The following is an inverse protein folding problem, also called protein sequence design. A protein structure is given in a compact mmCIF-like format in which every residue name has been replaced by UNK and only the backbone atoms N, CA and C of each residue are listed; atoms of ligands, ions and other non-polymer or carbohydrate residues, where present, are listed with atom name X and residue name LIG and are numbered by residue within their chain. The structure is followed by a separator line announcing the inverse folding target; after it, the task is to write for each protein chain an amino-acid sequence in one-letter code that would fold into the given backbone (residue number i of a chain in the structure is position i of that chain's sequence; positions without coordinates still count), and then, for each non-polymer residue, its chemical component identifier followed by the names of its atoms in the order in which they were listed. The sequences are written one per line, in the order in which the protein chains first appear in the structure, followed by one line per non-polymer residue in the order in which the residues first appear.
data_IF_127819697771
#
_entry.id   IF_127819697771
#
_cell.length_a   1.000
_cell.length_b   1.000
_cell.length_c   1.000
_cell.angle_alpha   90.00
_cell.angle_beta   90.00
_cell.angle_gamma   90.00
#
_symmetry.space_group_name_H-M   'P 1'
#
loop_
_entity.id
_entity.type
_entity.pdbx_description
1 polymer ?
#
# COMPACT_ATOMS: atom_id res chain seq x y z
N UNK A 1 70.34 3.05 16.06
CA UNK A 1 69.18 2.93 16.60
C UNK A 1 68.06 2.39 15.77
N UNK A 2 67.57 1.70 16.43
CA UNK A 2 66.32 1.30 16.53
C UNK A 2 65.98 -0.20 15.35
N UNK A 3 65.89 -1.34 16.37
CA UNK A 3 65.03 -2.38 16.29
C UNK A 3 64.10 -2.87 16.78
N UNK A 4 63.02 -2.35 17.09
CA UNK A 4 61.60 -2.74 18.44
C UNK A 4 60.86 -1.94 18.20
N UNK A 5 60.01 -3.32 16.82
CA UNK A 5 58.76 -3.00 16.49
C UNK A 5 57.65 -4.08 15.80
N UNK A 6 58.02 -5.83 16.46
CA UNK A 6 57.29 -6.44 15.44
C UNK A 6 56.97 -7.79 16.50
N UNK A 7 57.40 -7.50 17.31
CA UNK A 7 57.25 -9.22 18.54
C UNK A 7 56.06 -8.76 19.64
N UNK A 8 54.55 -7.55 19.68
CA UNK A 8 53.64 -6.87 20.29
C UNK A 8 52.61 -7.59 19.53
N UNK A 9 52.27 -7.68 18.16
CA UNK A 9 51.05 -7.46 17.72
C UNK A 9 50.53 -9.14 17.37
N UNK A 10 51.06 -9.86 17.65
CA UNK A 10 51.10 -11.90 17.22
C UNK A 10 50.18 -11.94 18.44
N UNK A 11 50.00 -11.91 19.86
CA UNK A 11 49.50 -11.90 20.76
C UNK A 11 48.05 -11.68 21.05
N UNK A 12 47.86 -10.76 20.42
CA UNK A 12 46.56 -9.69 20.15
C UNK A 12 45.32 -10.22 19.43
N UNK A 13 45.62 -11.01 17.94
CA UNK A 13 45.49 -11.78 17.36
C UNK A 13 44.87 -13.06 18.04
N UNK A 14 45.48 -13.82 18.13
CA UNK A 14 45.46 -15.25 19.57
C UNK A 14 44.25 -15.29 19.96
N UNK A 15 43.89 -14.05 20.85
CA UNK A 15 42.87 -13.88 21.97
C UNK A 15 41.47 -13.18 21.40
N UNK A 16 41.49 -12.51 20.48
CA UNK A 16 40.85 -12.21 19.55
C UNK A 16 39.89 -13.54 19.04
N UNK A 17 40.81 -14.32 18.70
CA UNK A 17 40.37 -15.88 17.89
C UNK A 17 39.87 -16.53 18.71
N UNK A 18 40.24 -16.68 19.91
CA UNK A 18 39.97 -17.75 21.01
C UNK A 18 38.95 -16.95 21.96
N UNK A 19 38.22 -15.67 21.90
CA UNK A 19 36.93 -14.76 22.25
C UNK A 19 35.71 -15.33 21.45
N UNK A 20 36.03 -15.44 19.99
CA UNK A 20 35.31 -15.65 18.64
C UNK A 20 34.64 -16.62 18.75
N UNK A 21 35.76 -17.95 19.21
CA UNK A 21 35.68 -19.10 19.17
C UNK A 21 34.53 -19.68 20.36
N UNK A 22 35.16 -19.16 21.44
CA UNK A 22 34.18 -19.56 22.68
C UNK A 22 32.69 -18.82 22.79
N UNK A 23 32.64 -17.66 21.88
CA UNK A 23 31.36 -17.07 21.54
C UNK A 23 30.77 -18.03 20.87
N UNK A 24 31.32 -18.53 19.82
CA UNK A 24 30.85 -19.56 18.57
C UNK A 24 30.66 -21.29 19.54
N UNK A 25 31.05 -21.62 20.58
CA UNK A 25 30.78 -22.99 21.34
C UNK A 25 29.71 -22.50 22.23
N UNK A 26 28.84 -21.22 22.26
CA UNK A 26 28.28 -21.17 23.85
C UNK A 26 26.37 -21.17 22.27
N UNK A 27 26.49 -21.30 21.43
CA UNK A 27 25.37 -20.67 20.55
C UNK A 27 24.85 -21.48 20.24
N UNK A 28 24.59 -23.23 20.73
CA UNK A 28 23.98 -24.67 20.17
C UNK A 28 23.02 -24.42 21.39
N UNK A 29 23.11 -23.85 22.07
CA UNK A 29 21.67 -24.47 23.59
C UNK A 29 20.76 -23.68 23.42
N UNK A 30 20.68 -22.15 22.96
CA UNK A 30 20.14 -21.06 23.44
C UNK A 30 18.89 -20.83 22.34
N UNK A 31 19.66 -21.28 20.84
CA UNK A 31 18.30 -21.36 19.61
C UNK A 31 16.93 -21.80 19.45
N UNK A 32 17.13 -23.01 20.53
CA UNK A 32 16.04 -23.78 21.30
C UNK A 32 14.98 -22.53 21.60
N UNK A 33 15.13 -22.08 22.68
CA UNK A 33 14.80 -21.26 23.40
C UNK A 33 13.95 -19.90 22.71
N UNK A 34 14.67 -19.16 21.63
CA UNK A 34 14.83 -18.23 21.41
C UNK A 34 13.50 -18.90 20.39
N UNK A 35 13.76 -19.86 19.34
CA UNK A 35 12.60 -20.36 18.22
C UNK A 35 11.45 -20.23 19.03
N UNK A 36 11.58 -21.60 20.51
CA UNK A 36 10.16 -21.50 21.17
C UNK A 36 9.20 -20.45 21.60
N UNK A 37 9.98 -19.14 21.82
CA UNK A 37 9.80 -18.06 22.09
C UNK A 37 9.23 -17.14 20.58
N UNK A 38 9.33 -17.29 20.20
CA UNK A 38 8.93 -16.80 18.37
C UNK A 38 7.71 -17.51 18.33
N UNK A 39 8.07 -18.81 18.01
CA UNK A 39 6.42 -19.59 17.99
C UNK A 39 5.62 -19.14 19.17
N UNK A 40 5.74 -19.03 20.22
CA UNK A 40 4.55 -18.35 21.09
C UNK A 40 4.20 -17.46 20.78
N UNK A 41 4.95 -16.24 20.36
CA UNK A 41 4.65 -14.62 20.25
C UNK A 41 4.29 -14.66 18.54
N UNK A 42 4.18 -16.05 17.85
CA UNK A 42 3.59 -15.72 16.69
C UNK A 42 2.23 -16.75 16.57
N UNK A 43 1.74 -17.28 17.76
CA UNK A 43 0.50 -17.98 18.09
C UNK A 43 -0.22 -17.17 18.89
N UNK A 44 0.43 -15.96 19.40
CA UNK A 44 -0.50 -15.02 20.20
C UNK A 44 -1.01 -13.98 19.48
N UNK A 45 -0.21 -13.73 18.52
CA UNK A 45 -0.13 -12.30 17.21
C UNK A 45 -1.67 -13.36 16.43
N UNK A 46 -1.40 -14.47 16.11
CA UNK A 46 -2.29 -15.27 15.21
C UNK A 46 -3.86 -15.10 16.14
N UNK A 47 -3.63 -15.03 17.54
CA UNK A 47 -4.75 -15.41 18.36
C UNK A 47 -5.47 -14.02 18.14
N UNK A 48 -4.94 -13.16 18.73
CA UNK A 48 -5.16 -11.53 19.08
C UNK A 48 -5.94 -11.29 17.44
N UNK A 49 -5.76 -11.47 16.53
CA UNK A 49 -6.04 -11.48 15.48
C UNK A 49 -7.32 -12.39 14.57
N UNK A 50 -7.44 -13.26 15.21
CA UNK A 50 -8.92 -14.05 15.77
C UNK A 50 -9.39 -13.29 15.91
N UNK A 51 -9.36 -12.88 17.63
CA UNK A 51 -10.18 -12.37 18.67
C UNK A 51 -11.03 -10.82 17.61
N UNK A 52 -9.95 -10.02 17.16
CA UNK A 52 -10.19 -8.61 16.66
C UNK A 52 -11.17 -8.72 14.98
N UNK A 53 -10.83 -9.81 14.30
CA UNK A 53 -11.83 -10.30 13.49
C UNK A 53 -13.00 -10.70 14.12
N UNK A 54 -13.38 -11.55 14.96
CA UNK A 54 -14.57 -11.76 16.07
C UNK A 54 -15.18 -10.50 16.60
N UNK A 55 -14.46 -9.68 17.05
CA UNK A 55 -14.98 -8.78 17.51
C UNK A 55 -15.60 -7.72 16.82
N UNK A 56 -14.95 -7.71 15.35
CA UNK A 56 -15.31 -7.14 13.81
C UNK A 56 -16.49 -7.49 13.63
N UNK A 57 -16.71 -8.91 13.91
CA UNK A 57 -18.30 -9.49 13.39
C UNK A 57 -19.35 -9.09 14.10
N UNK A 58 -19.11 -8.66 15.33
CA UNK A 58 -19.71 -8.48 16.71
C UNK A 58 -20.54 -6.89 16.08
N UNK A 59 -19.77 -5.79 15.53
CA UNK A 59 -20.27 -4.60 14.90
C UNK A 59 -21.33 -4.77 14.02
N UNK A 60 -21.25 -5.81 12.94
CA UNK A 60 -22.21 -6.19 12.48
C UNK A 60 -23.75 -6.19 12.70
N UNK A 61 -23.70 -6.76 13.50
CA UNK A 61 -24.72 -7.26 14.17
C UNK A 61 -25.77 -7.09 15.54
N UNK A 62 -24.97 -5.47 15.87
CA UNK A 62 -25.84 -4.16 16.30
C UNK A 62 -26.39 -3.23 15.36
N UNK A 63 -26.36 -3.11 14.47
CA UNK A 63 -26.98 -2.10 13.17
C UNK A 63 -28.09 -2.54 12.59
N UNK A 64 -28.96 -3.73 13.18
CA UNK A 64 -30.07 -4.23 13.15
C UNK A 64 -31.40 -4.44 14.55
N UNK A 65 -31.39 -2.93 15.24
CA UNK A 65 -32.84 -2.55 15.57
C UNK A 65 -32.93 -1.10 15.79
N UNK A 66 -33.60 -0.68 15.21
CA UNK A 66 -34.90 0.80 15.34
C UNK A 66 -35.37 1.49 14.50
N UNK A 67 -36.63 0.26 13.59
CA UNK A 67 -38.22 0.04 13.91
C UNK A 67 -38.46 1.59 13.40
N UNK A 68 -38.89 1.85 12.13
CA UNK A 68 -40.54 1.63 11.39
C UNK A 68 -41.61 2.47 12.51
N UNK A 69 -42.40 3.00 11.62
CA UNK A 69 -43.49 3.52 11.45
C UNK A 69 -43.89 4.42 12.31
N UNK A 70 -43.90 5.68 11.91
CA UNK A 70 -45.79 6.24 12.24
C UNK A 70 -45.74 7.51 10.66
N UNK A 71 -46.79 7.24 9.82
CA UNK A 71 -47.81 7.82 8.98
C UNK A 71 -48.96 8.12 9.88
N UNK A 72 -49.80 9.06 9.78
CA UNK A 72 -50.35 9.41 8.05
C UNK A 72 -50.71 11.10 8.17
N UNK A 73 -50.53 11.37 6.71
CA UNK A 73 -51.85 12.18 6.57
C UNK A 73 -51.60 13.44 5.49
N UNK A 74 -51.44 13.96 4.30
CA UNK A 74 -52.44 14.62 3.69
C UNK A 74 -51.85 15.19 2.09
N UNK A 75 -52.16 14.33 1.18
CA UNK A 75 -52.81 14.98 -0.22
C UNK A 75 -52.25 16.15 -0.29
N UNK A 76 -51.89 16.37 -1.81
CA UNK A 76 -52.24 17.32 -3.01
C UNK A 76 -51.33 17.54 -4.00
N UNK A 77 -50.51 17.02 -4.98
CA UNK A 77 -50.86 17.44 -6.31
C UNK A 77 -49.45 18.61 -6.65
N UNK A 78 -49.06 18.12 -8.01
CA UNK A 78 -47.70 19.23 -8.27
C UNK A 78 -48.52 20.19 -9.55
N UNK A 79 -48.62 21.29 -9.21
CA UNK A 79 -48.73 22.33 -10.48
C UNK A 79 -47.31 23.27 -10.38
N UNK A 80 -46.62 23.46 -11.33
CA UNK A 80 -46.05 24.58 -11.97
C UNK A 80 -46.51 26.02 -12.31
N UNK A 81 -46.49 26.90 -12.03
CA UNK A 81 -44.85 27.90 -12.56
C UNK A 81 -44.20 28.96 -12.25
N UNK A 82 -43.29 29.10 -13.02
CA UNK A 82 -42.35 30.41 -13.50
C UNK A 82 -42.93 31.69 -12.54
N UNK A 83 -41.39 32.27 -12.51
CA UNK A 83 -41.39 33.47 -12.55
C UNK A 83 -40.68 34.46 -11.73
N UNK A 84 -39.16 35.07 -12.30
CA UNK A 84 -38.36 36.36 -11.87
C UNK A 84 -38.42 36.58 -10.17
N UNK A 85 -37.01 36.86 -9.95
CA UNK A 85 -36.06 37.72 -9.85
C UNK A 85 -36.67 39.01 -8.81
N UNK A 86 -35.62 38.70 -7.37
CA UNK A 86 -35.12 40.26 -7.14
C UNK A 86 -34.10 39.22 -5.82
N UNK A 87 -32.76 40.02 -6.00
CA UNK A 87 -31.67 39.99 -4.64
C UNK A 87 -32.42 41.63 -3.94
N UNK A 88 -32.56 41.39 -2.64
CA UNK A 88 -31.68 42.32 -1.78
C UNK A 88 -31.49 41.34 -0.15
N UNK A 89 -30.43 41.33 -0.11
CA UNK A 89 -29.91 40.61 1.21
C UNK A 89 -29.81 42.91 1.85
N UNK A 90 -29.37 42.88 3.12
CA UNK A 90 -29.07 41.87 4.35
C UNK A 90 -29.61 41.91 5.35
N UNK A 91 -29.86 41.36 6.46
CA UNK A 91 -30.09 41.49 7.65
C UNK A 91 -29.46 40.27 8.53
N UNK A 92 -28.53 41.03 9.34
CA UNK A 92 -27.80 40.20 10.42
C UNK A 92 -28.79 39.44 11.41
N UNK A 93 -28.53 37.67 11.60
CA UNK A 93 -28.78 37.26 12.40
C UNK A 93 -27.49 36.30 13.66
N UNK A 94 -26.81 36.94 14.19
CA UNK A 94 -26.16 35.89 15.56
C UNK A 94 -26.82 34.85 15.79
N UNK A 95 -26.80 33.69 15.76
CA UNK A 95 -27.14 32.39 16.45
C UNK A 95 -26.15 31.51 16.51
N UNK A 96 -25.35 31.62 17.20
CA UNK A 96 -24.40 30.57 18.29
C UNK A 96 -24.51 29.20 17.51
N UNK A 97 -23.51 29.07 17.12
CA UNK A 97 -23.26 27.12 16.89
C UNK A 97 -21.95 26.98 16.57
N UNK A 98 -21.39 27.54 17.62
CA UNK A 98 -19.74 26.94 18.04
C UNK A 98 -19.50 25.57 18.19
N UNK A 99 -18.96 24.64 17.01
CA UNK A 99 -18.80 23.52 17.35
C UNK A 99 -17.43 23.60 18.80
N UNK A 100 -18.16 23.45 19.70
CA UNK A 100 -18.04 22.83 21.14
C UNK A 100 -17.26 21.48 20.95
N UNK A 101 -16.01 21.74 20.96
CA UNK A 101 -15.31 20.23 21.00
C UNK A 101 -15.80 20.08 22.25
N UNK A 102 -16.52 18.18 22.44
CA UNK A 102 -17.11 17.90 23.38
C UNK A 102 -15.78 18.01 24.59
N UNK A 103 -16.04 18.60 25.75
CA UNK A 103 -15.03 18.29 26.29
C UNK A 103 -14.67 16.60 26.83
N UNK A 104 -13.64 16.12 26.89
CA UNK A 104 -12.99 15.06 27.03
C UNK A 104 -13.04 15.15 28.13
N UNK A 105 -14.27 13.95 28.81
CA UNK A 105 -14.73 13.83 30.69
C UNK A 105 -13.64 13.37 31.03
N UNK A 106 -13.04 13.62 32.05
CA UNK A 106 -12.20 12.20 32.63
C UNK A 106 -12.83 11.23 32.80
N UNK A 107 -11.55 9.63 32.57
CA UNK A 107 -12.09 8.78 32.66
C UNK A 107 -12.96 8.62 34.00
N UNK A 108 -14.52 8.37 34.35
CA UNK A 108 -14.88 7.84 35.93
C UNK A 108 -14.62 6.62 36.30
N UNK A 109 -14.30 5.76 35.26
CA UNK A 109 -13.68 4.67 36.05
C UNK A 109 -12.05 4.01 35.04
N UNK A 110 -11.13 3.57 36.31
CA UNK A 110 -9.67 2.73 35.97
C UNK A 110 -10.09 2.10 34.15
N UNK A 111 -11.44 1.32 33.81
CA UNK A 111 -11.69 0.95 32.70
C UNK A 111 -11.87 1.61 31.54
N UNK A 112 -12.29 2.73 31.96
CA UNK A 112 -13.01 3.67 30.97
C UNK A 112 -11.26 4.61 30.38
N UNK A 113 -9.96 5.27 31.12
CA UNK A 113 -8.63 5.13 31.62
C UNK A 113 -7.96 4.27 30.81
N UNK A 114 -8.22 2.99 30.92
CA UNK A 114 -7.64 2.08 29.87
C UNK A 114 -8.17 2.23 28.67
N UNK A 115 -9.03 2.30 28.21
CA UNK A 115 -10.40 2.50 27.21
C UNK A 115 -9.76 3.75 26.22
N UNK A 116 -9.76 4.70 26.85
CA UNK A 116 -8.87 5.64 26.32
C UNK A 116 -7.55 5.86 25.81
N UNK A 117 -6.36 5.14 26.88
CA UNK A 117 -5.76 5.00 26.53
C UNK A 117 -5.66 4.39 25.11
N UNK A 118 -6.16 2.57 25.06
CA UNK A 118 -5.68 2.32 23.52
C UNK A 118 -6.46 3.16 22.45
N UNK A 119 -7.98 4.17 22.89
CA UNK A 119 -7.75 5.06 21.54
C UNK A 119 -7.24 5.53 21.00
N UNK A 120 -6.21 6.11 21.88
CA UNK A 120 -5.44 7.26 22.02
C UNK A 120 -4.37 6.36 21.06
N UNK A 121 -3.24 5.73 21.74
CA UNK A 121 -2.61 4.48 21.07
C UNK A 121 -2.87 4.26 19.75
N UNK A 122 -3.93 3.49 19.36
CA UNK A 122 -4.58 3.04 17.81
C UNK A 122 -4.72 4.37 17.19
N UNK A 123 -5.04 5.78 17.43
CA UNK A 123 -5.12 6.97 16.93
C UNK A 123 -3.59 7.22 16.93
N UNK A 124 -2.94 6.97 17.41
CA UNK A 124 -1.51 7.81 17.27
C UNK A 124 -1.09 6.93 16.14
N UNK A 125 -1.10 5.51 16.19
CA UNK A 125 0.02 4.31 14.90
C UNK A 125 -0.75 5.09 12.99
N UNK A 126 -2.24 5.14 13.73
CA UNK A 126 -2.85 5.46 12.53
C UNK A 126 -2.24 6.99 12.18
N UNK A 127 -2.10 7.83 12.83
CA UNK A 127 -1.52 9.19 12.43
C UNK A 127 -0.36 8.87 11.76
N UNK A 128 0.69 8.04 12.87
CA UNK A 128 1.89 7.38 11.99
C UNK A 128 1.99 7.04 10.58
N UNK A 129 1.08 5.97 10.40
CA UNK A 129 0.80 4.83 9.51
C UNK A 129 0.22 6.27 8.40
N UNK A 130 -0.46 7.09 8.81
CA UNK A 130 -0.78 7.86 7.61
C UNK A 130 0.54 9.48 7.27
N UNK A 131 1.37 9.60 7.78
CA UNK A 131 2.41 10.36 7.98
C UNK A 131 3.51 9.61 6.90
N UNK A 132 3.28 8.22 7.38
CA UNK A 132 4.62 7.70 6.54
C UNK A 132 4.42 7.23 4.84
N UNK A 133 2.89 6.91 5.16
CA UNK A 133 2.14 6.69 3.76
C UNK A 133 2.21 8.56 2.98
N UNK A 134 2.31 9.69 3.62
CA UNK A 134 2.40 11.14 2.88
C UNK A 134 3.65 11.33 2.47
N UNK A 135 4.87 11.28 3.31
CA UNK A 135 6.09 10.76 3.15
C UNK A 135 6.46 10.03 1.94
N UNK A 136 5.86 8.46 1.73
CA UNK A 136 5.76 7.88 0.93
C UNK A 136 5.60 8.50 -0.63
N UNK A 137 4.53 8.69 -0.70
CA UNK A 137 3.60 9.49 -1.54
C UNK A 137 4.43 10.79 -2.32
N UNK A 138 5.13 11.69 -0.91
CA UNK A 138 5.72 12.82 -1.54
C UNK A 138 7.22 12.54 -2.33
N UNK A 139 7.80 10.97 -2.04
CA UNK A 139 8.66 10.57 -2.50
C UNK A 139 8.76 10.02 -3.44
N UNK A 140 7.36 9.75 -3.98
CA UNK A 140 7.00 8.85 -5.64
C UNK A 140 6.64 9.92 -6.27
N UNK A 141 6.16 11.18 -6.07
CA UNK A 141 6.01 12.18 -6.93
C UNK A 141 6.88 12.18 -8.13
N UNK A 142 6.41 12.35 -9.73
CA UNK A 142 7.12 13.16 -10.92
C UNK A 142 7.33 14.16 -10.57
N UNK A 143 9.09 13.93 -11.22
CA UNK A 143 9.73 15.53 -11.40
C UNK A 143 8.95 16.37 -12.70
N UNK A 144 8.84 16.93 -13.07
CA UNK A 144 8.01 18.07 -13.74
C UNK A 144 8.45 17.72 -15.28
N UNK A 145 9.47 17.27 -15.52
CA UNK A 145 9.92 16.83 -16.90
C UNK A 145 9.29 15.47 -17.14
N UNK A 146 9.25 14.61 -16.13
CA UNK A 146 8.67 13.71 -16.05
C UNK A 146 7.31 13.79 -16.26
N UNK A 147 6.83 14.39 -15.69
CA UNK A 147 5.21 14.94 -15.64
C UNK A 147 5.02 15.20 -17.53
N UNK A 148 5.70 15.85 -17.83
CA UNK A 148 5.88 16.42 -19.02
C UNK A 148 6.16 15.59 -20.38
N UNK A 149 7.18 14.82 -20.11
CA UNK A 149 7.71 13.77 -20.71
C UNK A 149 6.48 12.74 -21.00
N UNK A 150 5.95 12.05 -19.71
CA UNK A 150 5.61 10.83 -19.68
C UNK A 150 3.79 10.86 -19.89
N UNK A 151 3.13 12.33 -19.04
CA UNK A 151 1.94 12.52 -19.54
C UNK A 151 1.45 11.47 -17.93
N UNK A 152 0.17 10.81 -18.13
CA UNK A 152 -0.29 9.64 -17.21
C UNK A 152 0.37 8.56 -16.90
N UNK A 153 1.77 8.14 -17.24
CA UNK A 153 2.41 7.09 -17.21
C UNK A 153 3.59 7.71 -16.09
N UNK A 154 3.94 9.14 -15.77
CA UNK A 154 4.89 9.24 -15.15
C UNK A 154 4.95 9.02 -13.83
N UNK A 155 3.83 8.77 -12.81
CA UNK A 155 3.77 8.16 -11.46
C UNK A 155 4.30 6.55 -11.86
N UNK A 156 4.03 6.02 -12.85
CA UNK A 156 4.67 4.43 -12.96
C UNK A 156 5.91 4.38 -13.49
N UNK A 157 6.64 5.51 -14.39
CA UNK A 157 8.05 6.03 -14.90
C UNK A 157 8.99 6.12 -13.52
N UNK A 158 8.72 7.21 -13.15
CA UNK A 158 8.91 7.15 -11.55
C UNK A 158 9.07 6.06 -10.78
N UNK A 159 7.51 5.64 -10.31
CA UNK A 159 7.79 4.73 -9.39
C UNK A 159 9.03 3.76 -9.58
N UNK A 160 9.07 3.18 -11.06
CA UNK A 160 9.82 2.13 -11.40
C UNK A 160 11.23 2.58 -11.43
N UNK A 161 11.68 4.10 -12.34
CA UNK A 161 12.85 4.63 -11.65
C UNK A 161 13.34 4.97 -10.70
N UNK A 162 12.81 4.70 -9.66
CA UNK A 162 13.61 4.79 -8.29
C UNK A 162 13.95 3.40 -7.57
N UNK A 163 12.82 2.60 -7.93
CA UNK A 163 12.98 1.16 -7.40
C UNK A 163 14.24 0.63 -8.07
N UNK A 164 14.39 0.38 -9.24
CA UNK A 164 15.38 -0.13 -10.42
C UNK A 164 16.58 0.95 -9.50
N UNK A 165 16.35 2.39 -10.18
CA UNK A 165 17.60 2.88 -10.18
C UNK A 165 17.46 2.93 -11.47
N UNK A 166 16.88 3.33 -12.41
CA UNK A 166 16.92 3.52 -13.77
C UNK A 166 17.56 4.73 -14.19
N UNK A 167 18.54 5.29 -15.31
CA UNK A 167 18.83 6.34 -15.83
C UNK A 167 17.76 6.91 -16.43
N UNK A 168 17.99 8.03 -17.18
CA UNK A 168 16.63 9.19 -17.47
C UNK A 168 16.83 8.20 -19.22
N UNK A 169 17.57 7.65 -19.98
CA UNK A 169 17.72 7.24 -20.75
C UNK A 169 17.19 6.03 -20.54
N UNK A 170 16.83 4.86 -19.99
CA UNK A 170 16.44 4.12 -19.38
C UNK A 170 14.50 4.12 -19.06
N UNK A 171 14.58 5.27 -18.37
CA UNK A 171 12.92 5.82 -17.99
C UNK A 171 12.59 5.87 -19.21
N UNK A 172 13.20 6.89 -20.09
CA UNK A 172 12.56 6.93 -21.52
C UNK A 172 12.05 5.39 -22.26
N UNK A 173 12.98 4.85 -22.68
CA UNK A 173 12.41 3.38 -23.20
C UNK A 173 11.95 2.34 -22.48
N UNK A 174 11.47 2.26 -20.58
CA UNK A 174 10.92 1.89 -20.40
C UNK A 174 9.31 2.72 -20.46
N UNK A 175 9.17 3.81 -20.65
CA UNK A 175 7.57 4.71 -21.21
C UNK A 175 7.82 3.88 -22.42
N UNK A 176 8.16 3.45 -23.30
CA UNK A 176 7.76 3.28 -24.71
C UNK A 176 7.09 1.84 -24.42
N UNK A 177 7.85 1.29 -24.18
CA UNK A 177 7.77 -0.13 -23.77
C UNK A 177 6.46 -0.27 -23.21
N UNK A 178 6.01 0.07 -21.79
CA UNK A 178 4.84 0.21 -21.24
C UNK A 178 3.90 0.98 -21.81
N UNK A 179 4.04 2.05 -22.79
CA UNK A 179 2.88 2.42 -23.86
C UNK A 179 2.92 1.79 -24.50
N UNK A 180 3.30 0.79 -25.91
CA UNK A 180 3.20 -0.12 -26.68
C UNK A 180 2.46 -1.44 -25.84
N UNK A 181 2.80 -1.62 -24.67
CA UNK A 181 2.41 -2.72 -24.19
C UNK A 181 0.78 -2.50 -24.25
N UNK A 182 0.57 -1.07 -23.71
CA UNK A 182 -0.87 -0.56 -22.89
C UNK A 182 -1.60 -0.71 -24.43
N UNK A 183 -0.96 -0.07 -25.27
CA UNK A 183 -1.82 0.30 -26.56
C UNK A 183 -2.15 -1.13 -27.14
N UNK A 184 -1.01 -1.89 -27.17
CA UNK A 184 -1.10 -3.14 -27.80
C UNK A 184 -2.60 -4.20 -26.75
N UNK A 185 -2.71 -4.06 -25.88
CA UNK A 185 -4.03 -4.40 -25.21
C UNK A 185 -5.25 -3.71 -25.34
N UNK A 186 -5.17 -2.22 -25.55
CA UNK A 186 -6.16 -1.24 -26.09
C UNK A 186 -6.86 -1.75 -27.26
N UNK A 187 -7.76 -2.50 -26.84
CA UNK A 187 -8.73 -3.16 -27.99
C UNK A 187 -8.28 -4.64 -28.66
N UNK A 188 -7.44 -5.64 -27.77
CA UNK A 188 -7.51 -6.49 -27.68
C UNK A 188 -8.54 -7.50 -28.22
N UNK A 189 -9.55 -7.11 -27.13
CA UNK A 189 -10.60 -8.05 -26.84
C UNK A 189 -11.43 -7.84 -28.55
N UNK A 190 -11.32 -6.85 -28.52
CA UNK A 190 -12.29 -6.31 -29.74
C UNK A 190 -12.13 -6.91 -31.00
N UNK A 191 -10.81 -6.96 -31.21
CA UNK A 191 -9.67 -7.18 -32.36
C UNK A 191 -10.29 -9.10 -32.42
N UNK A 192 -10.34 -9.54 -31.18
CA UNK A 192 -10.65 -11.06 -30.70
C UNK A 192 -11.48 -11.49 -31.26
N UNK A 193 -12.75 -10.64 -30.62
CA UNK A 193 -14.28 -10.96 -31.19
C UNK A 193 -14.50 -10.52 -32.81
N UNK A 194 -13.77 -9.86 -33.29
CA UNK A 194 -14.19 -9.31 -34.68
C UNK A 194 -13.79 -10.48 -35.56
N UNK A 195 -12.32 -10.95 -35.46
CA UNK A 195 -11.71 -12.63 -35.87
C UNK A 195 -12.63 -13.58 -35.31
N UNK A 196 -13.27 -13.33 -34.74
CA UNK A 196 -13.89 -14.66 -34.20
C UNK A 196 -15.12 -15.10 -34.20
N UNK A 197 -15.88 -14.33 -35.36
CA UNK A 197 -17.14 -14.28 -35.15
C UNK A 197 -18.16 -15.07 -34.60
N UNK A 198 -19.06 -15.19 -33.38
CA UNK A 198 -20.15 -16.08 -32.71
C UNK A 198 -18.97 -17.42 -32.14
N UNK A 199 -17.96 -17.03 -31.77
CA UNK A 199 -17.26 -17.76 -30.69
C UNK A 199 -18.30 -17.78 -29.30
N UNK A 200 -18.18 -18.51 -28.22
CA UNK A 200 -18.87 -18.16 -27.30
C UNK A 200 -17.53 -17.30 -26.31
N UNK A 201 -18.56 -16.45 -25.55
CA UNK A 201 -17.98 -15.27 -24.69
C UNK A 201 -16.98 -16.25 -23.66
N UNK A 202 -16.67 -17.20 -23.33
CA UNK A 202 -15.71 -18.18 -22.41
C UNK A 202 -14.78 -18.11 -22.71
N UNK A 203 -14.81 -18.84 -24.10
CA UNK A 203 -13.85 -18.79 -24.99
C UNK A 203 -12.98 -17.67 -25.72
N UNK A 204 -13.66 -16.87 -25.93
CA UNK A 204 -13.38 -15.53 -26.44
C UNK A 204 -12.36 -14.81 -24.86
N UNK A 205 -13.03 -15.11 -23.90
CA UNK A 205 -12.41 -14.82 -22.32
C UNK A 205 -10.84 -15.31 -22.40
N UNK A 206 -11.17 -16.72 -22.27
CA UNK A 206 -9.40 -17.54 -22.50
C UNK A 206 -8.90 -17.21 -23.14
N UNK A 207 -8.83 -16.84 -24.60
CA UNK A 207 -8.04 -16.22 -26.07
C UNK A 207 -7.37 -15.16 -25.37
N UNK A 208 -8.17 -14.48 -24.85
CA UNK A 208 -7.97 -12.73 -24.50
C UNK A 208 -7.07 -12.64 -23.49
N UNK A 209 -7.30 -13.20 -22.04
CA UNK A 209 -6.08 -14.24 -20.81
C UNK A 209 -5.11 -14.58 -21.80
N UNK A 210 -5.05 -15.67 -22.54
CA UNK A 210 -3.90 -15.80 -23.33
C UNK A 210 -2.83 -15.18 -23.91
N UNK A 211 -3.38 -14.41 -24.84
CA UNK A 211 -3.03 -13.35 -26.09
C UNK A 211 -2.64 -11.69 -25.38
N UNK A 212 -3.19 -11.41 -24.00
CA UNK A 212 -2.84 -10.70 -22.68
C UNK A 212 -1.68 -10.94 -22.11
N UNK A 213 -1.41 -12.34 -21.68
CA UNK A 213 -0.33 -12.62 -20.70
C UNK A 213 1.29 -12.77 -22.20
N UNK A 214 0.78 -13.05 -22.87
CA UNK A 214 1.99 -13.35 -24.20
C UNK A 214 2.29 -12.05 -24.52
N UNK A 215 1.70 -11.12 -24.52
CA UNK A 215 2.21 -9.77 -24.64
C UNK A 215 2.86 -8.65 -23.50
N UNK A 216 2.53 -9.30 -22.56
CA UNK A 216 2.86 -8.90 -20.40
C UNK A 216 4.14 -9.41 -21.15
N UNK A 217 4.57 -10.68 -20.92
CA UNK A 217 5.76 -11.67 -20.91
C UNK A 217 6.43 -10.94 -22.00
N UNK A 218 6.05 -10.59 -23.60
CA UNK A 218 6.94 -10.09 -24.14
C UNK A 218 7.24 -8.59 -23.85
N UNK A 219 6.58 -7.66 -23.37
CA UNK A 219 7.18 -6.12 -22.55
C UNK A 219 8.25 -6.31 -21.64
N UNK A 220 8.11 -7.52 -21.01
CA UNK A 220 8.61 -7.95 -19.70
C UNK A 220 9.89 -8.35 -20.31
N UNK A 221 10.54 -9.11 -21.43
CA UNK A 221 11.61 -9.20 -22.36
C UNK A 221 12.66 -7.86 -22.31
N UNK A 222 11.50 -7.37 -23.15
CA UNK A 222 11.95 -5.94 -23.41
C UNK A 222 12.19 -5.06 -22.40
N UNK A 223 11.85 -5.05 -21.37
CA UNK A 223 12.47 -4.22 -20.04
C UNK A 223 13.20 -4.60 -19.73
N UNK A 224 13.26 -6.31 -19.42
CA UNK A 224 14.67 -7.32 -19.03
C UNK A 224 16.12 -6.43 -19.84
N UNK A 225 15.85 -6.38 -21.65
CA UNK A 225 16.90 -6.35 -22.67
C UNK A 225 17.39 -4.71 -22.17
N UNK A 226 16.79 -3.47 -21.51
CA UNK A 226 17.10 -2.33 -21.16
C UNK A 226 18.00 -2.35 -19.98
N UNK A 227 17.77 -3.17 -18.74
CA UNK A 227 18.45 -3.47 -17.44
C UNK A 227 19.37 -4.08 -17.36
N UNK A 228 20.59 -3.38 -16.77
CA UNK A 228 21.68 -4.03 -16.56
C UNK A 228 21.41 -4.93 -15.46
N UNK A 229 22.54 -6.30 -14.89
CA UNK A 229 22.57 -7.43 -14.47
C UNK A 229 22.24 -7.35 -12.77
N UNK A 230 22.04 -5.93 -11.92
CA UNK A 230 21.81 -5.98 -10.84
C UNK A 230 20.35 -5.02 -11.01
N UNK A 231 19.83 -4.37 -11.75
CA UNK A 231 18.59 -4.09 -12.26
C UNK A 231 17.37 -5.42 -12.63
N UNK A 232 17.91 -6.43 -13.44
CA UNK A 232 17.23 -7.08 -13.51
C UNK A 232 16.58 -8.34 -12.61
N UNK A 233 17.38 -8.27 -11.50
CA UNK A 233 17.65 -9.08 -10.35
C UNK A 233 17.15 -8.32 -9.78
N UNK A 234 16.12 -7.30 -9.28
CA UNK A 234 15.34 -6.34 -8.41
C UNK A 234 14.33 -6.73 -9.46
N UNK A 235 14.17 -6.37 -10.74
CA UNK A 235 12.93 -6.42 -11.65
C UNK A 235 12.22 -7.59 -11.70
N UNK A 236 13.19 -8.82 -11.23
CA UNK A 236 12.57 -10.65 -11.48
C UNK A 236 12.07 -10.39 -10.08
N UNK A 237 12.35 -10.36 -9.17
CA UNK A 237 11.57 -10.11 -8.19
C UNK A 237 10.58 -9.75 -7.60
N UNK A 238 10.50 -8.68 -8.34
CA UNK A 238 9.43 -7.31 -8.19
C UNK A 238 8.14 -7.67 -8.98
N UNK A 239 8.74 -8.87 -10.30
CA UNK A 239 7.83 -9.70 -10.96
C UNK A 239 7.04 -10.51 -10.43
N UNK A 240 7.62 -11.55 -9.38
CA UNK A 240 7.32 -12.55 -8.36
C UNK A 240 6.75 -12.11 -7.20
N UNK A 241 6.82 -11.08 -7.04
CA UNK A 241 6.31 -10.44 -5.53
C UNK A 241 5.10 -9.39 -5.83
N UNK A 242 4.48 -9.07 -6.68
CA UNK A 242 3.60 -8.56 -7.25
C UNK A 242 2.53 -9.38 -8.24
N UNK A 243 1.56 -9.26 -8.04
CA UNK A 243 0.10 -9.78 -8.64
C UNK A 243 -0.05 -9.15 -9.71
N UNK A 244 0.48 -7.83 -9.95
CA UNK A 244 0.54 -7.10 -10.85
C UNK A 244 1.30 -7.16 -12.20
N UNK A 245 1.96 -7.92 -12.22
CA UNK A 245 2.97 -9.14 -13.35
C UNK A 245 2.33 -10.30 -13.06
N UNK A 246 1.34 -10.68 -12.37
CA UNK A 246 0.79 -12.14 -12.68
C UNK A 246 -0.31 -12.36 -13.64
#
# INVERSE_FOLDING_TARGET
MRTSGIVVVIPAIATLALVLFLVAGNRSAADSSESARIETLESEIRNIRRQINELGKVDEITGERAAVSDEPGSQSEPDRPGGSGAAPEPACKEGFGGNAEKPITAPRTESEHFRQIIREEIRNMEEEKKKKLAQQRKAMQPEEWEKKEFGNLAVTVRRMGLHLGLTDNQKRQYYTIMKEDGDSIQGLYVGLKDQNPGIERKELNRMYRERMGELRNYARDLVTGILNAGQREKYEKLCKENEWFK
#
